data_IF_875840421362
#
_entry.id   IF_875840421362
#
_cell.length_a   1.000
_cell.length_b   1.000
_cell.length_c   1.000
_cell.angle_alpha   90.00
_cell.angle_beta   90.00
_cell.angle_gamma   90.00
#
_symmetry.space_group_name_H-M   'P 1'
#
loop_
_entity.id
_entity.type
_entity.pdbx_description
1 polymer ?
#
# COMPACT_ATOMS: atom_id res chain seq x y z
N UNK A 1 23.33 -34.29 4.02
CA UNK A 1 22.03 -34.36 5.24
C UNK A 1 20.90 -33.13 4.15
N UNK A 2 20.49 -34.34 3.90
CA UNK A 2 19.05 -33.50 2.91
C UNK A 2 18.06 -32.29 3.56
N UNK A 3 18.56 -30.82 2.31
CA UNK A 3 17.66 -30.04 2.48
C UNK A 3 16.53 -30.29 1.87
N UNK A 4 15.48 -31.05 2.42
CA UNK A 4 14.28 -31.18 1.99
C UNK A 4 13.82 -30.23 1.44
N UNK A 5 13.26 -29.76 0.30
CA UNK A 5 12.46 -28.62 0.01
C UNK A 5 11.42 -28.48 0.62
N UNK A 6 11.41 -27.18 1.46
CA UNK A 6 10.31 -26.27 1.99
C UNK A 6 9.84 -25.86 1.30
N UNK A 7 8.51 -26.54 0.98
CA UNK A 7 7.27 -25.62 0.24
C UNK A 7 6.53 -25.00 1.14
N UNK A 8 6.51 -23.99 1.55
CA UNK A 8 5.87 -23.09 2.38
C UNK A 8 5.34 -22.64 2.29
N UNK A 9 3.51 -23.64 2.42
CA UNK A 9 2.15 -23.13 1.60
C UNK A 9 1.34 -22.32 3.02
N UNK A 10 1.98 -21.36 2.32
CA UNK A 10 1.44 -19.85 2.99
C UNK A 10 -0.48 -19.83 2.73
N UNK A 11 -0.67 -19.75 3.81
CA UNK A 11 -2.01 -19.41 3.51
C UNK A 11 -2.13 -17.65 3.06
N UNK A 12 -3.56 -17.31 2.35
CA UNK A 12 -3.54 -15.90 1.70
C UNK A 12 -3.30 -14.49 3.06
N UNK A 13 -4.02 -15.50 4.27
CA UNK A 13 -3.46 -14.18 5.49
C UNK A 13 -2.23 -14.29 5.88
N UNK A 14 -1.75 -15.38 5.90
CA UNK A 14 -0.33 -15.43 6.44
C UNK A 14 0.81 -14.58 5.12
N UNK A 15 0.61 -14.83 4.05
CA UNK A 15 1.05 -14.28 3.15
C UNK A 15 0.73 -12.63 2.68
N UNK A 16 -0.64 -12.18 3.64
CA UNK A 16 -0.58 -10.63 3.32
C UNK A 16 0.27 -9.90 4.65
N UNK A 17 0.52 -10.47 5.64
CA UNK A 17 1.16 -9.90 6.65
C UNK A 17 3.04 -10.33 6.08
N UNK A 18 2.97 -10.58 5.24
CA UNK A 18 4.50 -10.81 5.13
C UNK A 18 5.17 -8.97 4.48
N UNK A 19 6.01 -8.63 5.50
CA UNK A 19 6.00 -6.84 4.93
C UNK A 19 5.64 -6.11 5.89
N UNK A 20 4.36 -6.22 6.11
CA UNK A 20 3.81 -5.70 7.40
C UNK A 20 4.45 -4.53 8.61
N UNK A 21 4.61 -3.45 8.16
CA UNK A 21 5.05 -2.52 9.07
C UNK A 21 6.56 -2.24 8.52
N UNK A 22 7.03 -2.65 7.54
CA UNK A 22 8.48 -2.63 7.04
C UNK A 22 8.39 -1.93 5.61
N UNK A 23 7.49 -2.45 4.40
CA UNK A 23 7.25 -1.98 3.11
C UNK A 23 5.72 -1.37 3.03
N UNK A 24 5.85 -0.13 2.22
CA UNK A 24 4.91 0.08 2.05
C UNK A 24 4.86 0.31 0.23
N UNK A 25 3.25 0.15 -0.17
CA UNK A 25 3.67 0.37 -1.73
C UNK A 25 2.55 2.01 -2.08
N UNK A 26 3.09 2.63 -3.18
CA UNK A 26 3.00 3.76 -3.51
C UNK A 26 2.09 3.70 -4.90
N UNK A 27 0.63 3.82 -4.94
CA UNK A 27 0.01 4.27 -6.43
C UNK A 27 -0.88 4.86 -6.68
N UNK A 28 -0.89 5.64 -8.32
CA UNK A 28 -2.02 6.69 -8.12
C UNK A 28 -3.44 5.92 -8.81
N UNK A 29 -4.59 6.61 -7.89
CA UNK A 29 -5.62 6.14 -7.85
C UNK A 29 -6.55 7.06 -8.28
N UNK A 30 -7.97 6.46 -8.84
CA UNK A 30 -9.12 7.65 -9.29
C UNK A 30 -10.03 8.00 -8.19
N UNK A 31 -10.50 9.24 -8.42
CA UNK A 31 -11.84 9.18 -7.14
C UNK A 31 -12.81 7.94 -7.29
N UNK A 32 -13.18 7.12 -8.58
CA UNK A 32 -14.01 6.45 -8.34
C UNK A 32 -13.56 5.10 -6.81
N UNK A 33 -11.75 4.89 -7.65
CA UNK A 33 -11.66 4.02 -6.81
C UNK A 33 -11.31 3.99 -5.35
N UNK A 34 -11.15 5.26 -4.67
CA UNK A 34 -10.93 6.24 -3.22
C UNK A 34 -11.62 5.83 -2.96
N UNK A 35 -13.50 5.95 -3.23
CA UNK A 35 -14.41 5.45 -1.99
C UNK A 35 -14.87 4.22 -1.67
N UNK A 36 -13.83 3.40 -2.49
CA UNK A 36 -13.78 2.05 -2.21
C UNK A 36 -12.66 1.87 -0.88
N UNK A 37 -11.55 2.15 -1.32
CA UNK A 37 -10.61 2.23 0.01
C UNK A 37 -10.39 3.43 1.43
N UNK A 38 -10.95 4.43 1.00
CA UNK A 38 -10.99 5.23 1.96
C UNK A 38 -12.47 5.72 2.04
N UNK A 39 -13.48 4.62 2.57
CA UNK A 39 -15.06 5.30 2.63
C UNK A 39 -15.51 6.45 3.58
N UNK A 40 -14.53 7.35 4.32
CA UNK A 40 -14.60 8.08 4.61
C UNK A 40 -14.01 9.54 4.49
N UNK A 41 -13.70 9.37 3.00
CA UNK A 41 -12.80 10.51 2.31
C UNK A 41 -13.79 11.98 1.74
N UNK A 42 -13.80 12.82 1.60
CA UNK A 42 -14.74 13.40 1.44
C UNK A 42 -14.49 13.31 -0.45
N UNK A 43 -15.54 13.93 -0.70
CA UNK A 43 -16.25 14.32 -2.50
C UNK A 43 -15.26 14.58 -3.28
N UNK A 44 -14.16 13.99 -4.13
CA UNK A 44 -13.22 14.32 -4.28
C UNK A 44 -13.78 14.65 -6.28
N UNK A 45 -13.25 15.18 -6.71
CA UNK A 45 -13.64 15.63 -8.02
C UNK A 45 -12.81 14.71 -8.89
N UNK A 46 -13.42 14.65 -10.27
CA UNK A 46 -13.01 12.82 -11.19
C UNK A 46 -11.43 13.21 -11.77
N UNK A 47 -11.17 14.35 -11.75
CA UNK A 47 -10.12 15.20 -12.34
C UNK A 47 -8.76 15.22 -11.61
N UNK A 48 -8.93 15.02 -10.47
CA UNK A 48 -7.83 15.02 -9.47
C UNK A 48 -6.93 13.81 -9.70
N UNK A 49 -5.45 13.84 -10.01
CA UNK A 49 -4.39 12.86 -9.50
C UNK A 49 -4.26 12.43 -8.23
N UNK A 50 -4.88 11.14 -7.69
CA UNK A 50 -4.60 10.72 -6.46
C UNK A 50 -3.59 10.03 -6.26
N UNK A 51 -2.95 10.13 -4.80
CA UNK A 51 -2.03 9.40 -5.14
C UNK A 51 -2.10 8.44 -3.49
N UNK A 52 -1.98 7.14 -2.88
CA UNK A 52 -2.31 6.08 -2.09
C UNK A 52 -0.73 6.05 -1.68
N UNK A 53 -0.70 5.90 -0.18
CA UNK A 53 0.68 5.46 0.32
C UNK A 53 -0.60 4.02 1.26
N UNK A 54 -0.13 2.54 1.08
CA UNK A 54 -0.64 1.61 1.38
C UNK A 54 0.45 0.80 1.95
N UNK A 55 0.13 -0.22 3.81
CA UNK A 55 0.91 -1.11 4.51
C UNK A 55 1.28 -2.42 3.20
N UNK A 56 1.78 -3.27 3.48
CA UNK A 56 2.25 -4.57 2.73
C UNK A 56 0.93 -5.27 2.49
N UNK A 57 0.09 -5.05 3.98
CA UNK A 57 -1.02 -6.00 4.31
C UNK A 57 -2.10 -5.41 3.26
N UNK A 58 -2.00 -4.05 2.31
CA UNK A 58 -3.03 -3.55 1.65
C UNK A 58 -4.06 -2.55 2.67
N UNK A 59 -3.46 -2.17 3.95
CA UNK A 59 -3.78 -1.43 4.85
C UNK A 59 -3.41 -0.16 4.22
N UNK A 60 -4.97 1.09 4.08
CA UNK A 60 -4.71 2.61 3.38
C UNK A 60 -3.77 3.23 4.65
N UNK A 61 -3.21 4.06 4.69
CA UNK A 61 -1.69 4.40 4.73
C UNK A 61 -2.45 6.30 4.39
N UNK A 62 -1.93 6.95 3.90
CA UNK A 62 -2.49 7.91 3.34
C UNK A 62 -2.96 8.39 1.91
N UNK A 63 -3.74 9.26 1.75
CA UNK A 63 -4.29 9.46 0.67
C UNK A 63 -3.84 11.04 0.33
N UNK A 64 -3.58 11.74 -1.10
CA UNK A 64 -2.58 12.97 -1.33
C UNK A 64 -2.93 13.16 -2.70
N UNK A 65 -3.42 14.38 -3.15
CA UNK A 65 -3.15 15.15 -4.92
C UNK A 65 -1.34 15.02 -4.86
N UNK A 66 -0.95 15.17 -3.75
CA UNK A 66 0.55 15.53 -3.98
C UNK A 66 1.48 13.76 -3.99
N UNK A 67 1.91 13.47 -4.99
CA UNK A 67 2.99 12.17 -4.68
C UNK A 67 4.17 12.60 -3.40
N UNK A 68 4.23 13.23 -4.03
CA UNK A 68 5.93 13.71 -2.60
C UNK A 68 5.40 13.28 -1.14
N UNK A 69 4.25 13.45 -1.16
CA UNK A 69 3.88 13.57 0.40
C UNK A 69 3.40 12.20 0.73
N UNK A 70 3.60 11.13 -0.15
CA UNK A 70 3.49 9.55 -0.10
C UNK A 70 4.79 9.04 0.33
N UNK A 71 6.02 9.88 -0.33
CA UNK A 71 7.13 9.18 -0.05
C UNK A 71 7.59 10.29 1.39
N UNK A 72 7.45 10.99 1.73
CA UNK A 72 7.95 11.74 3.08
C UNK A 72 6.75 11.24 4.11
N UNK A 73 5.62 10.76 3.91
CA UNK A 73 4.90 9.36 5.04
C UNK A 73 5.41 8.32 5.26
N UNK A 74 5.92 7.75 3.78
CA UNK A 74 6.87 6.73 4.43
C UNK A 74 8.23 6.49 4.94
N UNK A 75 8.77 7.77 4.39
CA UNK A 75 9.82 7.54 5.32
C UNK A 75 9.46 8.14 6.39
N UNK A 76 8.67 8.59 7.31
CA UNK A 76 8.45 8.98 8.66
C UNK A 76 7.81 7.45 9.33
N UNK A 77 7.51 7.13 8.77
CA UNK A 77 6.77 5.45 9.21
C UNK A 77 7.85 4.53 8.78
N UNK A 78 9.31 4.69 8.56
CA UNK A 78 10.28 3.90 8.04
C UNK A 78 9.74 2.76 7.14
N UNK A 79 8.74 3.14 6.23
CA UNK A 79 8.39 1.95 5.43
C UNK A 79 9.46 2.14 4.12
N UNK A 80 9.78 0.63 3.74
CA UNK A 80 10.92 0.55 2.30
C UNK A 80 9.71 0.63 1.39
N UNK A 81 9.23 1.72 0.27
CA UNK A 81 8.65 1.70 -0.32
C UNK A 81 9.34 0.69 -1.90
N UNK A 82 7.96 0.00 -2.52
CA UNK A 82 8.36 -0.64 -3.44
C UNK A 82 7.40 0.25 -4.87
N UNK A 83 8.01 0.15 -6.01
CA UNK A 83 7.24 0.33 -6.92
C UNK A 83 6.66 -0.67 -7.87
N UNK A 84 4.93 -1.02 -7.84
CA UNK A 84 4.47 -1.63 -8.52
C UNK A 84 4.48 -1.10 -10.04
N UNK A 85 4.93 -2.08 -11.14
CA UNK A 85 5.09 -1.60 -12.38
C UNK A 85 3.31 -1.85 -13.05
#
# INVERSE_FOLDING_TARGET
MLLKEAHARLTKSQLAHIGAGEVGYIRKMRADEVTRCFPEAPKIDAGLDLWALFGADGTPILLTDNRSSTFFKAAEDELRTISVH
#
